data_IF_893462797316
#
_entry.id   IF_893462797316
#
_cell.length_a   1.000
_cell.length_b   1.000
_cell.length_c   1.000
_cell.angle_alpha   90.00
_cell.angle_beta   90.00
_cell.angle_gamma   90.00
#
_symmetry.space_group_name_H-M   'P 1'
#
loop_
_entity.id
_entity.type
_entity.pdbx_description
1 polymer ?
#
# COMPACT_ATOMS: atom_id res chain seq x y z
N UNK A 1 36.09 -38.83 1.10
CA UNK A 1 34.95 -37.69 1.12
C UNK A 1 34.57 -36.52 0.90
N UNK A 2 33.89 -36.64 0.43
CA UNK A 2 33.26 -35.04 -0.97
C UNK A 2 32.57 -34.12 0.25
N UNK A 3 33.47 -33.28 0.95
CA UNK A 3 32.50 -31.95 1.39
C UNK A 3 31.45 -31.44 0.77
N UNK A 4 30.44 -31.49 1.43
CA UNK A 4 28.97 -30.99 1.13
C UNK A 4 28.89 -29.68 1.87
N UNK A 5 29.77 -28.70 1.79
CA UNK A 5 29.06 -27.37 2.13
C UNK A 5 28.81 -26.89 1.18
N UNK A 6 27.37 -26.87 1.36
CA UNK A 6 26.25 -25.97 0.75
C UNK A 6 26.18 -24.98 1.47
N UNK A 7 27.19 -23.92 1.06
CA UNK A 7 27.04 -22.83 1.94
C UNK A 7 25.31 -22.38 1.78
N UNK A 8 25.02 -22.21 2.63
CA UNK A 8 23.63 -21.66 2.72
C UNK A 8 23.27 -20.40 1.50
N UNK A 9 22.57 -20.11 0.74
CA UNK A 9 22.00 -18.96 -0.38
C UNK A 9 21.45 -17.88 0.65
N UNK A 10 22.39 -16.96 0.61
CA UNK A 10 22.77 -15.69 1.73
C UNK A 10 21.55 -14.98 0.93
N UNK A 11 20.39 -15.10 0.99
CA UNK A 11 19.72 -13.81 0.41
C UNK A 11 19.88 -12.82 0.34
N UNK A 12 19.78 -12.13 -1.56
CA UNK A 12 20.23 -10.77 -1.31
C UNK A 12 19.44 -9.58 -0.21
N UNK A 13 20.05 -9.04 0.54
CA UNK A 13 19.23 -8.07 0.90
C UNK A 13 18.94 -6.32 0.63
N UNK A 14 18.20 -5.59 0.28
CA UNK A 14 18.20 -4.27 0.30
C UNK A 14 17.72 -3.54 1.30
N UNK A 15 17.68 -2.06 1.30
CA UNK A 15 17.78 -1.07 2.20
C UNK A 15 16.21 -0.90 2.07
N UNK A 16 15.32 -0.63 3.33
CA UNK A 16 14.52 -0.16 3.06
C UNK A 16 14.14 0.58 4.78
N UNK A 17 14.09 2.15 4.27
CA UNK A 17 14.44 2.64 5.00
C UNK A 17 15.76 3.18 5.73
N UNK A 18 16.46 2.84 7.65
CA UNK A 18 17.04 2.34 8.08
C UNK A 18 17.68 0.70 8.45
N UNK A 19 16.63 0.45 7.48
CA UNK A 19 16.65 -1.12 8.21
C UNK A 19 17.13 -2.13 7.26
N UNK A 20 18.07 -2.78 7.00
CA UNK A 20 18.08 -3.88 5.97
C UNK A 20 17.70 -5.05 5.96
N UNK A 21 16.87 -5.26 4.31
CA UNK A 21 15.48 -6.42 4.84
C UNK A 21 16.06 -7.55 3.37
N UNK A 22 15.85 -8.15 3.26
CA UNK A 22 15.50 -9.43 2.16
C UNK A 22 14.59 -8.97 1.15
N UNK A 23 15.66 -8.74 -0.28
CA UNK A 23 14.87 -8.24 -1.15
C UNK A 23 13.62 -8.99 -1.23
N UNK A 24 13.15 -10.12 -1.13
CA UNK A 24 11.78 -11.06 -1.08
C UNK A 24 10.80 -10.68 -0.35
N UNK A 25 11.07 -9.53 0.68
CA UNK A 25 10.04 -8.93 1.94
C UNK A 25 9.90 -7.23 1.24
N UNK A 26 10.82 -6.92 0.94
CA UNK A 26 11.11 -5.25 0.67
C UNK A 26 9.35 -5.17 0.09
N UNK A 27 9.05 -5.71 -0.73
CA UNK A 27 7.80 -5.82 -1.68
C UNK A 27 6.69 -5.77 -0.50
N UNK A 28 6.28 -6.64 0.34
CA UNK A 28 5.13 -6.75 1.33
C UNK A 28 5.37 -5.77 2.68
N UNK A 29 6.77 -5.19 2.53
CA UNK A 29 6.99 -3.89 3.73
C UNK A 29 6.28 -2.79 2.99
N UNK A 30 6.55 -2.41 1.82
CA UNK A 30 6.25 -1.09 1.17
C UNK A 30 4.97 -1.28 1.44
N UNK A 31 3.90 -2.77 0.28
CA UNK A 31 2.30 -2.69 0.34
C UNK A 31 2.15 -2.19 1.95
N UNK A 32 2.41 -2.85 3.21
CA UNK A 32 2.20 -2.92 4.17
C UNK A 32 2.27 -1.16 4.90
N UNK A 33 3.08 -0.76 4.42
CA UNK A 33 3.32 0.74 4.34
C UNK A 33 1.99 1.72 3.73
N UNK A 34 1.98 1.28 2.37
CA UNK A 34 0.99 2.09 1.58
C UNK A 34 -0.25 1.50 2.28
N UNK A 35 -0.52 0.51 2.56
CA UNK A 35 -1.52 0.13 3.65
C UNK A 35 -2.03 1.42 4.97
N UNK A 36 -0.83 1.26 5.49
CA UNK A 36 -0.86 1.89 6.67
C UNK A 36 -1.43 3.66 6.90
N UNK A 37 -0.68 4.27 5.97
CA UNK A 37 -0.64 5.80 4.99
C UNK A 37 -2.66 5.75 4.27
N UNK A 38 -2.65 4.83 3.52
CA UNK A 38 -4.20 4.69 3.20
C UNK A 38 -5.19 5.23 4.38
N UNK A 39 -4.86 3.75 4.98
CA UNK A 39 -6.19 4.36 6.38
C UNK A 39 -5.99 5.64 7.16
N UNK A 40 -4.54 5.86 7.48
CA UNK A 40 -4.10 7.21 8.37
C UNK A 40 -5.34 8.28 7.29
N UNK A 41 -4.69 8.39 6.30
CA UNK A 41 -5.53 9.51 5.24
C UNK A 41 -6.97 9.41 5.28
N UNK A 42 -7.25 8.29 5.29
CA UNK A 42 -8.70 8.06 5.11
C UNK A 42 -9.59 8.88 6.07
N UNK A 43 -9.41 8.67 7.04
CA UNK A 43 -9.06 9.11 9.03
C UNK A 43 -9.26 10.26 8.92
N UNK A 44 -7.76 10.95 8.31
CA UNK A 44 -7.90 12.42 8.40
C UNK A 44 -8.55 13.32 7.59
N UNK A 45 -8.87 12.68 6.41
CA UNK A 45 -9.96 13.56 5.34
C UNK A 45 -11.42 13.21 5.86
N UNK A 46 -11.95 12.28 6.19
CA UNK A 46 -13.19 12.16 6.73
C UNK A 46 -13.28 13.17 8.00
N UNK A 47 -12.63 13.00 9.04
CA UNK A 47 -11.89 13.88 9.80
C UNK A 47 -12.34 15.68 10.13
N UNK A 48 -11.15 15.93 8.93
CA UNK A 48 -10.93 17.41 9.22
C UNK A 48 -11.83 17.84 7.98
N UNK A 49 -12.18 17.17 7.33
CA UNK A 49 -13.69 17.96 6.16
C UNK A 49 -15.12 17.85 6.89
N UNK A 50 -15.06 16.86 7.93
CA UNK A 50 -16.23 16.56 8.85
C UNK A 50 -17.05 15.93 7.58
N UNK A 51 -16.75 15.03 6.70
CA UNK A 51 -17.09 13.80 5.94
C UNK A 51 -17.82 14.40 4.45
N UNK A 52 -17.52 15.89 4.25
CA UNK A 52 -17.70 16.68 3.11
C UNK A 52 -16.75 15.80 1.55
N UNK A 53 -16.16 14.73 2.33
CA UNK A 53 -15.42 14.14 0.84
C UNK A 53 -16.71 13.27 0.38
N UNK A 54 -17.78 12.81 1.05
CA UNK A 54 -19.08 11.69 0.61
C UNK A 54 -19.89 12.35 0.09
N UNK A 55 -20.34 13.75 0.22
CA UNK A 55 -20.70 15.05 -0.32
C UNK A 55 -20.10 15.05 -1.36
N UNK A 56 -18.74 15.56 -2.04
CA UNK A 56 -18.52 15.52 -3.26
C UNK A 56 -18.53 14.28 -3.90
N UNK A 57 -18.08 13.08 -3.32
CA UNK A 57 -18.48 11.67 -4.55
C UNK A 57 -19.83 11.55 -4.59
N UNK A 58 -20.91 11.75 -3.92
CA UNK A 58 -22.42 12.02 -4.69
C UNK A 58 -22.38 12.87 -5.23
N UNK A 59 -22.44 14.17 -4.94
CA UNK A 59 -22.30 15.11 -6.25
C UNK A 59 -21.83 15.01 -7.44
N UNK A 60 -20.59 14.50 -7.61
CA UNK A 60 -19.97 13.93 -8.30
C UNK A 60 -20.47 13.11 -9.54
N UNK A 61 -20.84 11.65 -8.71
CA UNK A 61 -21.52 10.72 -9.40
C UNK A 61 -23.40 11.47 -10.48
N UNK A 62 -23.33 12.18 -9.30
CA UNK A 62 -24.81 12.59 -9.75
C UNK A 62 -25.00 13.86 -10.84
N UNK A 63 -23.81 14.56 -11.18
CA UNK A 63 -23.37 15.85 -12.24
C UNK A 63 -22.77 15.03 -13.14
N UNK A 64 -21.52 13.92 -12.82
CA UNK A 64 -21.36 13.29 -14.10
C UNK A 64 -21.81 11.99 -15.27
N UNK A 65 -23.66 12.02 -14.78
CA UNK A 65 -24.23 11.48 -15.36
C UNK A 65 -24.00 9.94 -15.10
N UNK A 66 -23.09 9.52 -14.48
CA UNK A 66 -22.26 8.45 -14.67
C UNK A 66 -23.64 7.15 -13.78
N UNK A 67 -24.61 6.29 -14.66
CA UNK A 67 -25.59 5.25 -14.30
C UNK A 67 -24.70 3.65 -14.32
N UNK A 68 -24.95 3.42 -13.09
CA UNK A 68 -24.71 2.11 -13.44
C UNK A 68 -25.12 1.30 -14.24
N UNK A 69 -24.23 0.58 -15.23
CA UNK A 69 -24.05 0.10 -16.88
C UNK A 69 -23.95 0.98 -17.92
N UNK A 70 -23.59 1.93 -16.98
CA UNK A 70 -22.71 2.34 -18.82
C UNK A 70 -20.96 2.09 -18.74
N UNK A 71 -20.86 1.01 -19.36
CA UNK A 71 -19.13 0.27 -20.01
C UNK A 71 -18.48 1.17 -21.45
#
# INVERSE_FOLDING_TARGET
MNDQRKGEHAEPTTHFGYQDVPESQKAKKVAEVFHSVAAKYDLMNDVLSGGMHRLWKRFTIELSGARHGNR
#
